data_IF_609520961863
#
_entry.id   IF_609520961863
#
_cell.length_a   1.000
_cell.length_b   1.000
_cell.length_c   1.000
_cell.angle_alpha   90.00
_cell.angle_beta   90.00
_cell.angle_gamma   90.00
#
_symmetry.space_group_name_H-M   'P 1'
#
loop_
_entity.id
_entity.type
_entity.pdbx_description
1 polymer ?
#
# COMPACT_ATOMS: atom_id res chain seq x y z
N UNK A 1 11.65 -45.66 2.26
CA UNK A 1 10.51 -45.24 2.50
C UNK A 1 10.37 -44.17 1.93
N UNK A 2 10.14 -43.69 -0.01
CA UNK A 2 9.87 -43.08 -0.34
C UNK A 2 8.64 -42.20 -0.28
N UNK A 3 9.00 -40.64 -0.08
CA UNK A 3 8.01 -39.60 -0.05
C UNK A 3 7.12 -39.86 -1.27
N UNK A 4 5.78 -39.86 -1.43
CA UNK A 4 5.02 -39.47 -2.22
C UNK A 4 4.54 -38.53 -1.82
N UNK A 5 5.24 -37.15 -2.76
CA UNK A 5 5.20 -36.03 -3.21
C UNK A 5 3.47 -36.09 -4.19
N UNK A 6 2.15 -36.05 -3.52
CA UNK A 6 1.21 -35.57 -4.32
C UNK A 6 1.34 -34.93 -5.50
N UNK A 7 0.88 -35.30 -6.37
CA UNK A 7 0.83 -34.15 -7.51
C UNK A 7 -0.29 -33.32 -7.37
N UNK A 8 -0.40 -31.93 -7.34
CA UNK A 8 -1.46 -31.24 -7.29
C UNK A 8 -2.66 -31.77 -8.46
N UNK A 9 -3.96 -31.60 -7.93
CA UNK A 9 -5.03 -31.93 -8.65
C UNK A 9 -5.34 -31.39 -9.87
N UNK A 10 -5.14 -31.77 -10.69
CA UNK A 10 -5.33 -31.32 -12.08
C UNK A 10 -6.72 -30.92 -12.31
N UNK A 11 -7.22 -29.67 -12.60
CA UNK A 11 -8.52 -29.74 -12.77
C UNK A 11 -9.20 -28.85 -11.44
N UNK A 12 -8.68 -28.11 -10.56
CA UNK A 12 -8.88 -27.08 -9.71
C UNK A 12 -9.50 -25.78 -10.65
N UNK A 13 -10.26 -25.09 -10.73
CA UNK A 13 -10.10 -24.04 -11.30
C UNK A 13 -10.06 -22.81 -9.87
N UNK A 14 -9.00 -21.77 -10.66
CA UNK A 14 -8.39 -20.73 -10.34
C UNK A 14 -9.14 -19.45 -9.62
N UNK A 15 -8.91 -19.32 -8.49
CA UNK A 15 -9.60 -17.64 -7.95
C UNK A 15 -9.51 -17.02 -8.68
N UNK A 16 -10.08 -15.55 -8.70
CA UNK A 16 -9.39 -14.66 -9.27
C UNK A 16 -10.16 -13.16 -8.22
N UNK A 17 -9.05 -12.62 -7.96
CA UNK A 17 -9.65 -11.49 -7.20
C UNK A 17 -10.24 -10.11 -7.73
N UNK A 18 -11.59 -10.07 -6.93
CA UNK A 18 -12.01 -8.91 -6.95
C UNK A 18 -11.89 -7.61 -6.05
N UNK A 19 -12.18 -6.81 -6.38
CA UNK A 19 -12.03 -5.60 -5.08
C UNK A 19 -13.13 -4.38 -5.37
N UNK A 20 -13.84 -4.42 -4.24
CA UNK A 20 -15.25 -3.29 -4.03
C UNK A 20 -14.86 -1.98 -3.61
N UNK A 21 -14.87 -1.20 -4.42
CA UNK A 21 -14.37 0.23 -4.04
C UNK A 21 -16.04 0.87 -3.30
N UNK A 22 -15.74 0.73 -2.02
CA UNK A 22 -17.18 1.19 -1.16
C UNK A 22 -17.46 2.63 -1.45
N UNK A 23 -16.49 3.55 -1.98
CA UNK A 23 -16.56 4.91 -2.38
C UNK A 23 -17.45 4.89 -2.86
N UNK A 24 -17.39 3.96 -4.54
CA UNK A 24 -18.18 4.12 -5.30
C UNK A 24 -19.27 3.30 -5.60
N UNK A 25 -19.33 2.22 -4.66
CA UNK A 25 -20.29 0.92 -4.46
C UNK A 25 -20.33 0.28 -5.59
N UNK A 26 -18.96 -0.12 -6.48
CA UNK A 26 -18.57 -0.61 -7.71
C UNK A 26 -17.31 -2.08 -7.13
N UNK A 27 -17.72 -3.09 -8.00
CA UNK A 27 -16.63 -4.35 -7.63
C UNK A 27 -16.11 -4.17 -9.51
N UNK A 28 -14.79 -4.64 -9.02
CA UNK A 28 -13.69 -4.61 -10.66
C UNK A 28 -13.22 -5.57 -9.56
N UNK A 29 -12.82 -6.56 -11.36
CA UNK A 29 -11.75 -7.58 -11.12
C UNK A 29 -10.47 -6.86 -11.15
N UNK A 30 -9.69 -7.75 -10.67
CA UNK A 30 -7.86 -7.03 -10.56
C UNK A 30 -7.42 -7.82 -11.46
N UNK A 31 -6.46 -6.72 -12.01
CA UNK A 31 -5.53 -7.41 -13.48
C UNK A 31 -4.35 -7.33 -12.77
N UNK A 32 -4.02 -6.88 -11.91
CA UNK A 32 -2.94 -6.85 -11.40
C UNK A 32 -2.06 -5.37 -10.74
N UNK A 33 -0.90 -5.07 -9.94
CA UNK A 33 -0.45 -3.95 -10.04
C UNK A 33 0.70 -3.65 -10.73
N UNK A 34 0.66 -2.06 -10.93
CA UNK A 34 1.64 -1.51 -12.21
C UNK A 34 2.80 -1.35 -11.63
N UNK A 35 4.02 -0.86 -12.24
CA UNK A 35 5.38 -0.22 -11.61
C UNK A 35 5.21 0.89 -10.51
N UNK A 36 4.53 1.85 -10.65
CA UNK A 36 4.83 2.62 -9.71
C UNK A 36 3.68 2.00 -8.67
N UNK A 37 3.22 0.86 -8.62
CA UNK A 37 2.25 0.29 -7.31
C UNK A 37 0.80 0.18 -7.39
N UNK A 38 0.08 0.86 -8.35
CA UNK A 38 -1.22 1.44 -8.13
C UNK A 38 -1.99 0.08 -8.88
N UNK A 39 -2.99 -0.25 -8.31
CA UNK A 39 -4.33 -1.36 -8.61
C UNK A 39 -4.63 -0.91 -9.67
N UNK A 40 -4.73 -2.18 -10.60
CA UNK A 40 -5.53 -2.30 -12.01
C UNK A 40 -6.42 -3.11 -12.01
N UNK A 41 -7.19 -2.73 -12.43
CA UNK A 41 -9.01 -3.09 -12.36
C UNK A 41 -9.53 -3.41 -14.06
N UNK A 42 -10.01 -4.33 -14.23
CA UNK A 42 -11.13 -4.49 -15.44
C UNK A 42 -12.45 -4.60 -15.11
N UNK A 43 -13.54 -4.33 -15.88
CA UNK A 43 -14.70 -5.20 -15.83
C UNK A 43 -14.67 -6.58 -14.94
N UNK A 44 -15.60 -6.91 -13.92
CA UNK A 44 -16.08 -8.41 -13.83
C UNK A 44 -16.58 -9.22 -14.81
N UNK A 45 -16.75 -8.93 -15.92
CA UNK A 45 -17.24 -9.75 -17.15
C UNK A 45 -15.98 -10.70 -17.64
N UNK A 46 -16.96 -12.08 -18.58
CA UNK A 46 -16.36 -12.66 -19.16
C UNK A 46 -15.58 -12.17 -20.37
N UNK A 47 -16.30 -11.77 -20.84
CA UNK A 47 -15.24 -10.76 -21.82
C UNK A 47 -13.42 -10.41 -21.80
N UNK A 48 -13.43 -10.16 -20.14
CA UNK A 48 -11.83 -9.84 -19.54
C UNK A 48 -11.62 -10.59 -18.80
N UNK A 49 -12.02 -11.98 -18.77
CA UNK A 49 -11.68 -13.08 -18.03
C UNK A 49 -10.24 -13.58 -18.14
N UNK A 50 -10.11 -13.30 -19.66
CA UNK A 50 -8.09 -13.51 -19.37
C UNK A 50 -7.10 -12.02 -19.28
N UNK A 51 -7.59 -11.33 -19.08
CA UNK A 51 -7.14 -9.86 -17.81
C UNK A 51 -7.03 -10.23 -16.28
N UNK A 52 -7.86 -11.20 -15.74
CA UNK A 52 -8.18 -11.17 -14.36
C UNK A 52 -6.81 -12.37 -14.14
N UNK A 53 -6.21 -11.27 -12.67
CA UNK A 53 -5.47 -12.11 -11.78
C UNK A 53 -5.54 -13.21 -11.46
N UNK A 54 -5.41 -14.19 -11.70
CA UNK A 54 -5.63 -15.63 -11.38
C UNK A 54 -4.77 -15.90 -10.08
N UNK A 55 -4.97 -16.45 -9.07
CA UNK A 55 -4.84 -17.00 -7.48
C UNK A 55 -4.62 -18.24 -7.75
N UNK A 56 -3.68 -18.59 -7.37
CA UNK A 56 -3.39 -20.06 -6.37
C UNK A 56 -2.97 -19.50 -4.68
N UNK A 57 -4.03 -20.04 -3.81
CA UNK A 57 -4.07 -19.52 -2.35
C UNK A 57 -2.81 -20.20 -1.94
N UNK A 58 -2.06 -21.36 -2.31
CA UNK A 58 -0.79 -21.34 -1.74
C UNK A 58 0.72 -20.80 -2.48
N UNK A 59 0.86 -20.06 -3.45
CA UNK A 59 1.73 -18.96 -3.93
C UNK A 59 2.21 -17.94 -3.04
N UNK A 60 3.11 -18.00 -3.15
CA UNK A 60 4.25 -16.77 -2.77
C UNK A 60 3.71 -15.50 -3.54
N UNK A 61 3.46 -15.39 -4.58
CA UNK A 61 3.22 -14.27 -5.60
C UNK A 61 1.67 -13.60 -5.34
N UNK A 62 0.70 -14.82 -4.58
CA UNK A 62 -0.36 -14.40 -3.97
C UNK A 62 -0.06 -13.67 -2.59
N UNK A 63 0.49 -14.06 -1.33
CA UNK A 63 0.23 -13.41 -0.36
C UNK A 63 1.67 -12.55 -0.64
N UNK A 64 2.58 -12.29 -1.30
CA UNK A 64 3.40 -10.66 -1.54
C UNK A 64 2.09 -10.16 -1.89
N UNK A 65 1.53 -10.15 -3.16
CA UNK A 65 0.30 -9.20 -3.83
C UNK A 65 -0.31 -8.58 -2.03
N UNK A 66 -1.22 -9.32 -2.09
CA UNK A 66 -2.12 -9.37 -0.64
C UNK A 66 -1.33 -8.49 0.41
N UNK A 67 -0.08 -9.06 0.80
CA UNK A 67 1.13 -7.97 1.63
C UNK A 67 0.85 -6.62 1.49
N UNK A 68 1.78 -6.59 -0.33
CA UNK A 68 1.45 -5.27 -0.66
C UNK A 68 0.50 -4.41 -1.16
N UNK A 69 -0.60 -5.01 -0.98
CA UNK A 69 -1.83 -4.52 -1.27
C UNK A 69 -2.59 -3.71 0.43
N UNK A 70 -2.47 -4.68 1.18
CA UNK A 70 -3.21 -4.39 2.27
C UNK A 70 -1.91 -3.08 2.95
N UNK A 71 -0.47 -3.25 2.58
CA UNK A 71 0.44 -2.15 3.30
C UNK A 71 0.53 -1.03 2.26
N UNK A 72 0.13 -0.77 1.15
CA UNK A 72 0.35 0.07 0.41
C UNK A 72 -0.90 1.05 0.66
N UNK A 73 -2.30 0.48 0.36
CA UNK A 73 -3.73 0.71 0.41
C UNK A 73 -4.10 1.22 2.01
N UNK A 74 -3.50 2.03 2.68
CA UNK A 74 -3.55 1.97 4.55
C UNK A 74 -4.67 2.43 4.77
N UNK A 75 -5.25 3.20 3.18
CA UNK A 75 -6.86 3.54 3.15
C UNK A 75 -7.27 2.61 2.75
N UNK A 76 -7.58 1.25 3.11
CA UNK A 76 -8.61 0.17 2.90
C UNK A 76 -9.82 0.58 3.37
N UNK A 77 -10.13 1.31 4.15
CA UNK A 77 -11.03 2.18 4.19
C UNK A 77 -12.42 1.60 2.88
N UNK A 78 -11.74 2.06 2.12
CA UNK A 78 -12.53 2.08 1.06
C UNK A 78 -12.61 1.12 -0.22
N UNK A 79 -11.46 -0.13 0.19
CA UNK A 79 -11.22 -0.92 -0.78
C UNK A 79 -11.84 -2.66 0.23
N UNK A 80 -12.14 -3.51 -0.18
CA UNK A 80 -12.07 -4.88 0.20
C UNK A 80 -11.81 -6.02 -0.91
N UNK A 81 -11.36 -6.64 -0.28
CA UNK A 81 -10.76 -7.58 -1.66
C UNK A 81 -11.78 -8.94 -1.36
N UNK A 82 -11.99 -9.52 -2.50
CA UNK A 82 -12.47 -11.10 -2.76
C UNK A 82 -11.82 -11.20 -3.27
N UNK A 83 -11.92 -13.16 -3.43
CA UNK A 83 -11.01 -14.27 -3.88
C UNK A 83 -12.49 -15.08 -4.23
N UNK A 84 -12.60 -15.17 -5.32
CA UNK A 84 -14.09 -16.42 -6.22
C UNK A 84 -13.73 -16.78 -7.11
N UNK A 85 -14.31 -18.26 -7.47
CA UNK A 85 -13.90 -18.71 -8.80
C UNK A 85 -14.24 -17.98 -10.13
N UNK A 86 -13.20 -18.29 -11.27
CA UNK A 86 -13.48 -17.63 -12.20
C UNK A 86 -14.13 -17.76 -13.43
N UNK A 87 -14.94 -18.34 -12.67
CA UNK A 87 -16.42 -18.94 -13.55
C UNK A 87 -17.80 -18.07 -13.03
N UNK A 88 -17.77 -17.57 -11.61
CA UNK A 88 -18.38 -16.98 -11.13
C UNK A 88 -17.91 -15.71 -10.79
N UNK A 89 -17.18 -14.80 -11.15
CA UNK A 89 -16.69 -13.44 -11.16
C UNK A 89 -17.61 -12.75 -11.40
N UNK A 90 -18.89 -12.69 -12.50
CA UNK A 90 -19.45 -11.32 -12.83
C UNK A 90 -20.84 -11.45 -11.78
N UNK A 91 -21.23 -13.07 -11.41
CA UNK A 91 -22.31 -13.18 -10.46
C UNK A 91 -21.85 -12.54 -9.14
N UNK A 92 -20.92 -13.06 -8.87
CA UNK A 92 -20.18 -12.69 -7.00
C UNK A 92 -19.97 -11.17 -7.05
N UNK A 93 -19.08 -10.63 -8.15
CA UNK A 93 -19.04 -8.94 -8.40
C UNK A 93 -20.76 -8.76 -8.25
N UNK A 94 -21.95 -8.71 -8.66
CA UNK A 94 -23.02 -8.15 -9.13
C UNK A 94 -23.60 -8.46 -7.45
N UNK A 95 -23.24 -9.37 -6.60
CA UNK A 95 -23.90 -10.10 -5.49
C UNK A 95 -22.87 -9.09 -4.25
N UNK A 96 -22.05 -8.62 -4.13
CA UNK A 96 -21.20 -8.47 -3.66
C UNK A 96 -21.60 -6.30 -3.85
N UNK A 97 -21.59 -5.93 -4.68
CA UNK A 97 -22.64 -4.56 -5.22
C UNK A 97 -23.76 -4.33 -4.53
N UNK A 98 -24.37 -5.22 -5.07
CA UNK A 98 -26.23 -5.73 -3.99
C UNK A 98 -25.83 -5.24 -2.74
N UNK A 99 -25.28 -6.14 -1.92
CA UNK A 99 -24.91 -6.09 -0.66
C UNK A 99 -24.55 -5.13 -0.06
N UNK A 100 -23.19 -4.85 -0.65
CA UNK A 100 -23.01 -3.42 -0.20
C UNK A 100 -24.17 -2.01 -0.49
N UNK A 101 -24.92 -1.80 -1.53
CA UNK A 101 -25.83 -0.88 -1.20
C UNK A 101 -27.02 -0.81 -0.31
N UNK A 102 -27.40 -2.43 -0.50
CA UNK A 102 -28.57 -2.77 0.40
C UNK A 102 -27.96 -4.15 1.44
N UNK A 103 -27.55 -4.10 2.71
CA UNK A 103 -26.69 -5.53 3.25
C UNK A 103 -28.05 -6.13 3.66
N UNK A 104 -28.01 -6.89 3.63
CA UNK A 104 -29.26 -8.33 3.98
C UNK A 104 -27.96 -9.38 4.46
N UNK A 105 -28.56 -10.40 5.38
CA UNK A 105 -27.87 -11.28 6.59
C UNK A 105 -27.09 -12.37 5.74
N UNK A 106 -27.85 -12.88 4.47
CA UNK A 106 -27.48 -13.74 3.85
C UNK A 106 -26.05 -13.36 3.08
N UNK A 107 -26.80 -12.05 2.03
CA UNK A 107 -25.26 -11.70 1.47
C UNK A 107 -24.27 -11.31 2.54
N UNK A 108 -24.08 -10.53 3.40
CA UNK A 108 -23.14 -10.27 4.26
C UNK A 108 -22.21 -11.13 4.62
N UNK A 109 -23.26 -12.62 4.97
CA UNK A 109 -22.20 -13.96 5.16
C UNK A 109 -21.86 -14.50 3.70
N UNK A 110 -22.68 -14.38 2.54
CA UNK A 110 -21.62 -14.55 1.32
C UNK A 110 -20.28 -13.69 1.31
N UNK A 111 -20.33 -12.60 1.26
CA UNK A 111 -19.27 -11.53 1.54
C UNK A 111 -18.27 -11.35 2.32
N UNK A 112 -18.50 -11.65 3.05
CA UNK A 112 -17.95 -12.42 4.46
C UNK A 112 -16.71 -13.63 3.96
N UNK A 113 -17.34 -14.60 3.64
CA UNK A 113 -16.84 -16.04 3.09
C UNK A 113 -15.64 -15.78 2.18
N UNK A 114 -16.45 -14.46 1.14
CA UNK A 114 -15.41 -14.65 -0.17
C UNK A 114 -13.94 -13.88 0.41
N UNK A 115 -14.31 -12.70 0.93
CA UNK A 115 -13.16 -12.14 1.15
C UNK A 115 -12.30 -12.47 1.81
N UNK A 116 -11.02 -11.55 1.15
CA UNK A 116 -9.49 -12.38 1.16
C UNK A 116 -9.29 -11.64 2.78
N UNK A 117 -8.96 -12.12 3.57
CA UNK A 117 -8.68 -11.88 5.06
C UNK A 117 -7.00 -10.77 5.57
N UNK A 118 -7.81 -10.01 5.89
CA UNK A 118 -6.52 -8.63 5.83
C UNK A 118 -5.96 -9.77 6.85
N UNK A 119 -4.27 -10.02 6.33
CA UNK A 119 -3.18 -9.67 7.08
C UNK A 119 -3.04 -8.77 8.23
N UNK A 120 -2.72 -9.93 9.57
CA UNK A 120 -2.91 -9.12 11.12
C UNK A 120 -1.29 -8.50 10.50
N UNK A 121 -1.29 -7.29 10.10
CA UNK A 121 -0.52 -6.26 10.41
C UNK A 121 -1.09 -5.98 11.63
N UNK A 122 0.28 -5.89 12.75
CA UNK A 122 -0.24 -5.51 14.54
C UNK A 122 0.08 -4.03 14.15
N UNK A 123 0.15 -3.54 12.80
CA UNK A 123 0.46 -2.19 12.58
C UNK A 123 -0.65 -1.26 12.06
N UNK A 124 -2.01 -1.39 12.22
CA UNK A 124 -3.01 -0.68 11.87
C UNK A 124 -4.25 -0.52 12.65
N UNK A 125 -4.38 -1.15 13.40
CA UNK A 125 -5.40 -0.56 14.82
C UNK A 125 -5.11 0.01 16.11
N UNK A 126 -3.45 0.89 15.58
CA UNK A 126 -3.11 1.60 16.94
C UNK A 126 -3.93 3.23 16.88
N UNK A 127 -4.52 3.30 17.66
CA UNK A 127 -5.07 4.81 18.18
C UNK A 127 -3.98 5.61 17.63
N UNK A 128 -3.74 7.30 17.24
CA UNK A 128 -3.32 8.02 17.60
C UNK A 128 -1.92 7.80 18.19
N UNK A 129 -1.02 7.59 17.91
CA UNK A 129 0.20 7.87 18.70
C UNK A 129 0.85 9.40 19.36
N UNK A 130 0.20 10.25 18.18
CA UNK A 130 0.18 11.95 18.03
C UNK A 130 -0.64 12.56 18.28
N UNK A 131 -1.34 13.25 18.97
CA UNK A 131 -2.51 14.01 19.07
C UNK A 131 -2.00 15.35 18.13
N UNK A 132 -2.86 15.86 16.60
CA UNK A 132 -2.05 16.71 16.19
C UNK A 132 -2.86 17.55 16.78
N UNK A 133 -3.27 18.65 17.28
CA UNK A 133 -3.60 19.19 17.80
C UNK A 133 -2.42 19.68 18.75
N UNK A 134 -1.02 18.85 19.24
CA UNK A 134 -0.42 19.01 19.71
C UNK A 134 1.25 19.59 18.81
N UNK A 135 0.99 19.36 17.58
CA UNK A 135 1.82 19.99 16.44
C UNK A 135 1.76 21.19 16.15
N UNK A 136 2.83 21.87 15.97
CA UNK A 136 3.33 23.56 15.37
C UNK A 136 2.93 23.20 13.76
N UNK A 137 2.01 23.24 13.50
CA UNK A 137 1.92 22.90 11.81
C UNK A 137 2.12 24.53 11.27
N UNK A 138 2.54 25.64 12.08
CA UNK A 138 2.65 26.85 11.43
C UNK A 138 4.20 26.98 11.45
N UNK A 139 4.80 26.46 11.69
CA UNK A 139 6.40 26.28 11.74
C UNK A 139 6.91 24.80 10.42
N UNK A 140 5.64 24.50 10.48
CA UNK A 140 5.75 23.40 9.39
C UNK A 140 5.11 24.37 8.01
N UNK A 141 4.41 24.59 7.73
CA UNK A 141 4.28 25.20 6.73
C UNK A 141 4.73 26.17 6.53
N UNK A 142 5.98 26.67 7.01
CA UNK A 142 7.20 27.50 6.78
C UNK A 142 8.26 26.92 6.06
N UNK A 143 8.21 25.38 5.85
CA UNK A 143 8.86 24.31 5.11
C UNK A 143 8.21 23.92 4.13
N UNK A 144 7.11 23.75 3.85
CA UNK A 144 6.10 23.59 2.81
C UNK A 144 5.13 22.44 3.00
N UNK A 145 5.07 21.95 4.54
CA UNK A 145 4.34 20.86 4.70
C UNK A 145 2.91 21.56 5.65
N UNK A 146 1.88 20.85 5.01
CA UNK A 146 0.82 21.35 5.59
C UNK A 146 -0.32 19.75 5.84
N UNK A 147 -1.17 20.09 7.01
CA UNK A 147 -1.96 19.36 7.43
C UNK A 147 -2.42 18.51 6.20
N UNK A 148 -3.14 19.18 5.15
CA UNK A 148 -3.86 19.36 4.07
C UNK A 148 -2.49 18.27 2.65
N UNK A 149 -1.30 18.90 2.70
CA UNK A 149 -0.12 17.89 2.10
C UNK A 149 -0.40 16.65 2.01
N UNK A 150 -0.56 16.47 3.63
CA UNK A 150 -0.20 15.17 4.04
C UNK A 150 -1.33 14.34 4.40
N UNK A 151 -2.59 15.28 4.31
CA UNK A 151 -3.93 14.41 3.51
C UNK A 151 -4.41 13.94 2.45
N UNK A 152 -4.16 14.95 1.59
CA UNK A 152 -3.98 14.41 0.26
C UNK A 152 -2.86 13.26 0.17
N UNK A 153 -1.67 13.63 0.40
CA UNK A 153 -1.00 12.21 -0.10
C UNK A 153 -1.50 11.19 0.65
N UNK A 154 -1.88 10.73 1.61
CA UNK A 154 -2.73 9.47 1.81
C UNK A 154 -1.85 9.67 3.52
N UNK A 155 -0.51 10.24 4.04
CA UNK A 155 0.42 9.93 5.10
C UNK A 155 0.10 10.54 6.30
N UNK A 156 -1.40 11.49 6.72
CA UNK A 156 -1.61 12.01 7.68
C UNK A 156 -1.92 11.04 8.48
N UNK A 157 -2.73 9.66 8.60
CA UNK A 157 -3.17 9.17 9.52
C UNK A 157 -1.59 8.53 10.19
N UNK A 158 -1.38 8.05 9.16
CA UNK A 158 0.65 6.99 8.90
C UNK A 158 1.30 7.46 9.82
N UNK A 159 1.75 9.16 9.71
CA UNK A 159 2.45 9.31 10.50
C UNK A 159 1.70 10.02 12.03
N UNK A 160 0.74 9.77 12.22
CA UNK A 160 -0.10 10.25 13.62
C UNK A 160 -0.30 8.79 14.52
N UNK A 161 0.17 7.95 13.41
CA UNK A 161 -0.06 6.63 14.47
C UNK A 161 1.75 5.96 14.49
N UNK A 162 2.60 7.02 14.53
CA UNK A 162 3.96 7.04 14.69
C UNK A 162 5.04 6.27 13.53
N UNK A 163 4.40 6.31 12.46
CA UNK A 163 5.46 5.59 11.32
C UNK A 163 5.98 6.98 10.44
N UNK A 164 6.65 6.53 9.75
CA UNK A 164 8.00 7.46 8.85
C UNK A 164 6.65 7.74 7.87
N UNK A 165 6.78 8.98 6.71
CA UNK A 165 5.66 9.14 5.21
C UNK A 165 6.13 7.54 4.75
N UNK A 166 5.17 7.39 3.77
CA UNK A 166 5.25 6.81 2.22
C UNK A 166 6.33 7.74 1.02
N UNK A 167 5.30 9.15 1.56
CA UNK A 167 5.68 9.83 0.42
C UNK A 167 7.14 10.61 1.06
N UNK A 168 7.84 11.12 -0.33
CA UNK A 168 8.55 12.36 -0.12
C UNK A 168 8.02 13.34 -0.02
N UNK A 169 8.45 14.71 0.43
CA UNK A 169 8.23 15.99 0.59
C UNK A 169 9.22 16.77 0.32
N UNK A 170 9.26 17.77 -0.51
CA UNK A 170 10.23 18.87 -1.15
C UNK A 170 9.75 19.85 0.10
N UNK A 171 10.82 20.30 0.76
CA UNK A 171 11.02 21.12 2.11
C UNK A 171 12.13 22.22 1.63
N UNK A 172 11.75 23.67 1.61
CA UNK A 172 12.72 24.65 1.15
C UNK A 172 11.96 25.83 2.16
N UNK A 173 13.28 27.03 2.43
CA UNK A 173 12.93 27.92 3.48
C UNK A 173 13.92 28.20 4.57
N UNK A 174 13.76 28.94 5.07
CA UNK A 174 14.24 29.62 5.98
C UNK A 174 14.04 29.11 7.56
N UNK A 175 15.01 28.74 8.02
CA UNK A 175 14.94 28.02 9.50
C UNK A 175 16.02 28.37 10.27
N UNK A 176 15.33 28.86 11.39
CA UNK A 176 16.67 29.42 12.35
C UNK A 176 17.49 30.30 12.12
N UNK A 177 17.66 30.96 10.68
CA UNK A 177 18.41 31.86 10.31
C UNK A 177 19.41 31.35 9.35
N UNK A 178 19.04 30.31 8.78
CA UNK A 178 20.10 29.14 7.47
C UNK A 178 18.67 29.47 6.61
N UNK A 179 18.93 29.09 5.30
CA UNK A 179 18.54 29.07 4.13
C UNK A 179 18.65 27.61 3.93
N UNK A 180 17.73 26.80 4.11
CA UNK A 180 17.13 25.43 3.65
C UNK A 180 17.02 25.25 2.21
N UNK A 181 18.21 24.94 0.72
CA UNK A 181 17.24 24.53 -0.27
C UNK A 181 16.47 23.11 -0.23
N UNK A 182 15.76 23.10 -1.29
CA UNK A 182 14.92 22.58 -2.14
C UNK A 182 15.51 20.82 -1.73
N UNK A 183 14.88 20.14 -0.74
CA UNK A 183 15.57 18.78 -0.51
C UNK A 183 14.01 18.02 -0.28
N UNK A 184 14.19 16.68 -0.59
CA UNK A 184 13.07 15.81 -0.13
C UNK A 184 13.58 15.35 0.53
N UNK A 185 12.20 15.30 1.60
CA UNK A 185 12.41 14.54 3.06
C UNK A 185 10.96 13.76 3.29
N UNK A 186 11.24 12.64 3.99
CA UNK A 186 10.63 11.91 4.61
C UNK A 186 10.42 12.43 6.19
N UNK A 187 8.92 12.56 6.59
CA UNK A 187 8.10 13.11 7.57
C UNK A 187 7.95 11.55 8.75
N UNK A 188 8.51 11.90 10.03
CA UNK A 188 7.87 11.31 11.18
C UNK A 188 7.47 12.17 12.36
N UNK A 189 7.04 11.91 13.48
CA UNK A 189 7.07 12.79 14.34
C UNK A 189 7.60 12.35 15.23
N UNK A 190 7.97 12.52 16.31
CA UNK A 190 8.39 12.04 18.24
C UNK A 190 7.67 13.48 19.09
N UNK A 191 7.60 12.14 19.96
CA UNK A 191 6.89 13.10 21.82
C UNK A 191 7.96 13.54 22.31
N UNK A 192 8.47 15.20 22.57
CA UNK A 192 9.65 15.61 23.07
C UNK A 192 8.90 15.23 25.20
N UNK A 193 10.04 15.52 26.01
CA UNK A 193 9.76 15.34 27.54
C UNK A 193 8.82 16.25 27.99
N UNK A 194 8.35 16.86 27.18
CA UNK A 194 7.19 18.16 27.68
C UNK A 194 5.54 17.47 27.16
N UNK A 195 5.78 16.68 26.48
CA UNK A 195 4.30 15.69 26.28
C UNK A 195 4.17 16.73 24.20
N UNK A 196 5.23 17.85 23.53
CA UNK A 196 5.68 18.25 22.25
C UNK A 196 5.76 17.25 21.16
N UNK A 197 4.51 17.79 20.21
CA UNK A 197 4.71 16.59 18.89
C UNK A 197 5.50 17.36 18.30
N UNK A 198 6.71 16.43 18.10
CA UNK A 198 7.94 17.28 17.08
C UNK A 198 8.20 16.63 15.58
N UNK A 199 8.39 17.43 14.44
CA UNK A 199 8.49 17.17 13.25
C UNK A 199 9.90 16.21 13.41
N UNK A 200 10.72 15.15 12.71
CA UNK A 200 11.60 14.69 12.64
C UNK A 200 11.48 14.30 10.72
N UNK A 201 12.30 15.52 9.99
CA UNK A 201 12.41 15.05 8.72
C UNK A 201 14.04 14.33 8.60
N UNK A 202 13.89 13.60 7.31
CA UNK A 202 14.64 12.59 7.29
C UNK A 202 14.75 12.72 5.41
N UNK A 203 16.00 13.14 5.81
CA UNK A 203 16.54 13.51 4.16
C UNK A 203 17.15 12.05 3.25
N UNK A 204 16.00 12.63 2.21
CA UNK A 204 16.27 11.43 1.06
C UNK A 204 17.36 11.77 -0.03
N UNK A 205 18.27 11.21 -0.21
CA UNK A 205 19.30 11.22 -1.12
C UNK A 205 18.89 10.35 -2.31
N UNK A 206 18.57 11.17 -3.24
CA UNK A 206 18.34 10.96 -4.76
C UNK A 206 19.37 11.52 -5.51
N UNK A 207 20.70 10.92 -5.90
CA UNK A 207 21.72 11.66 -6.72
C UNK A 207 22.42 9.71 -7.24
N UNK A 208 22.35 9.44 -7.93
CA UNK A 208 22.89 8.90 -9.01
C UNK A 208 24.16 8.43 -8.92
N UNK A 209 24.97 9.64 -8.33
CA UNK A 209 26.47 9.99 -8.22
C UNK A 209 26.84 9.34 -6.74
N UNK A 210 25.96 8.58 -5.64
CA UNK A 210 26.11 8.11 -4.96
C UNK A 210 26.32 6.69 -5.09
N UNK A 211 25.72 5.75 -6.08
CA UNK A 211 25.19 4.63 -6.45
C UNK A 211 26.73 4.52 -7.27
N UNK A 212 27.74 5.27 -7.65
CA UNK A 212 29.30 5.63 -8.41
C UNK A 212 30.42 5.57 -7.13
N UNK A 213 29.60 5.56 -6.04
CA UNK A 213 30.59 5.44 -4.90
C UNK A 213 30.91 4.20 -4.16
N UNK A 214 31.85 3.69 -2.78
CA UNK A 214 31.24 2.57 -2.46
C UNK A 214 30.03 3.11 -1.22
N UNK A 215 29.12 2.42 -1.05
CA UNK A 215 28.43 2.78 0.18
C UNK A 215 28.98 1.54 1.56
N UNK A 216 29.22 1.95 2.74
CA UNK A 216 29.74 0.72 3.98
C UNK A 216 31.21 -0.21 3.13
N UNK A 217 31.96 0.44 2.06
CA UNK A 217 32.67 -0.71 1.64
C UNK A 217 32.13 -1.72 0.20
N UNK A 218 30.83 -1.52 0.12
CA UNK A 218 30.25 -2.35 -1.05
C UNK A 218 30.32 -1.00 -2.29
N UNK A 219 30.85 -1.30 -3.26
CA UNK A 219 30.78 -0.53 -4.67
C UNK A 219 29.31 -1.49 -5.57
N UNK A 220 28.80 -0.78 -5.93
CA UNK A 220 27.62 -1.41 -6.64
C UNK A 220 27.53 -1.65 -8.28
N UNK A 221 27.47 -2.36 -8.15
CA UNK A 221 27.55 -3.01 -9.94
C UNK A 221 26.56 -2.10 -11.06
N UNK A 222 27.29 -2.61 -12.31
CA UNK A 222 26.24 -1.78 -12.98
C UNK A 222 24.77 -2.69 -12.72
N UNK A 223 24.40 -3.35 -12.92
CA UNK A 223 23.08 -4.41 -12.49
C UNK A 223 22.42 -3.83 -10.99
N UNK A 224 22.87 -4.24 -9.91
CA UNK A 224 22.88 -3.63 -8.84
C UNK A 224 22.14 -1.81 -8.91
N UNK A 225 22.72 -0.85 -9.44
CA UNK A 225 22.59 0.55 -10.01
C UNK A 225 21.24 0.30 -10.43
N UNK A 226 21.04 -0.16 -11.44
CA UNK A 226 19.62 0.20 -12.12
C UNK A 226 18.70 -1.17 -11.48
N UNK A 227 18.76 -1.88 -10.62
CA UNK A 227 17.61 -2.43 -9.49
C UNK A 227 17.49 -1.54 -8.46
N UNK A 228 18.54 -0.69 -8.10
CA UNK A 228 18.29 0.42 -6.58
C UNK A 228 17.60 1.56 -7.52
N UNK A 229 17.58 1.52 -8.92
CA UNK A 229 17.55 2.97 -9.76
C UNK A 229 16.03 2.64 -10.08
N UNK A 230 15.62 1.54 -10.43
CA UNK A 230 14.49 0.65 -10.71
C UNK A 230 13.27 0.23 -10.01
N UNK A 231 13.75 -0.39 -8.97
CA UNK A 231 13.05 -1.49 -8.02
C UNK A 231 13.16 -0.96 -6.39
N UNK A 232 14.14 0.15 -6.36
CA UNK A 232 14.54 0.58 -5.24
C UNK A 232 15.42 -0.10 -4.43
N UNK A 233 15.70 -1.24 -4.92
CA UNK A 233 15.93 -2.95 -3.87
C UNK A 233 17.16 -3.52 -4.60
N UNK A 234 18.46 -4.19 -3.94
CA UNK A 234 19.25 -4.80 -4.81
C UNK A 234 18.77 -6.25 -4.72
N UNK A 235 17.87 -6.88 -4.24
CA UNK A 235 17.20 -8.26 -4.94
C UNK A 235 16.19 -7.72 -6.40
N UNK A 236 16.65 -8.13 -7.00
CA UNK A 236 15.42 -7.45 -8.55
C UNK A 236 14.28 -8.59 -8.53
#
# INVERSE_FOLDING_TARGET
MANRMTPPAEGQEKDVLLVLDKQQGKVSAVKGIDKDGNLQTVPPTTGHGGEFMQVDKNSDVFSNFISNFYRKYQDTSGLELFSVKASEAEQDAKAIEDNHRNPTPEGGKRAEMLRVPKPDFHEFKQDYRFDPSKIDWENLKKVGITADTLKNTKDFDRVMRGYKSRNTYTVSGTVGGFYLKPTDVKLSFYQAKDGTVVPKLHGVQQDEKLLQRPFHEHEFTKQEQGNLQGTGNLGG
#
